data_IF_538161730793
#
_entry.id   IF_538161730793
#
_cell.length_a   1.000
_cell.length_b   1.000
_cell.length_c   1.000
_cell.angle_alpha   90.00
_cell.angle_beta   90.00
_cell.angle_gamma   90.00
#
_symmetry.space_group_name_H-M   'P 1'
#
loop_
_entity.id
_entity.type
_entity.pdbx_description
1 polymer ?
#
# COMPACT_ATOMS: atom_id res chain seq x y z
N UNK A 1 27.27 23.29 -58.67
CA UNK A 1 27.32 22.47 -57.18
C UNK A 1 27.16 22.70 -56.44
N UNK A 2 27.25 23.43 -55.33
CA UNK A 2 26.83 24.58 -54.59
C UNK A 2 25.27 24.25 -54.07
N UNK A 3 24.06 24.32 -55.11
CA UNK A 3 22.61 24.27 -54.90
C UNK A 3 22.60 22.72 -54.81
N UNK A 4 22.99 21.95 -55.35
CA UNK A 4 22.18 20.65 -55.16
C UNK A 4 22.55 20.02 -54.08
N UNK A 5 23.40 20.42 -53.27
CA UNK A 5 23.94 20.11 -51.67
C UNK A 5 23.01 20.56 -50.93
N UNK A 6 22.45 21.56 -51.16
CA UNK A 6 21.49 22.29 -50.19
C UNK A 6 19.80 21.75 -50.50
N UNK A 7 19.68 21.53 -51.30
CA UNK A 7 18.32 20.23 -51.81
C UNK A 7 18.10 19.02 -50.98
N UNK A 8 19.50 18.53 -50.82
CA UNK A 8 19.47 16.57 -50.47
C UNK A 8 19.31 16.98 -48.79
N UNK A 9 20.13 18.13 -47.98
CA UNK A 9 19.83 18.27 -46.71
C UNK A 9 18.64 18.72 -46.00
N UNK A 10 17.68 19.40 -46.95
CA UNK A 10 16.34 19.58 -46.84
C UNK A 10 15.39 18.67 -46.43
N UNK A 11 16.06 17.40 -47.87
CA UNK A 11 14.90 16.27 -48.18
C UNK A 11 15.65 14.72 -46.86
N UNK A 12 16.80 15.18 -46.29
CA UNK A 12 17.38 14.41 -45.35
C UNK A 12 16.64 14.73 -43.97
N UNK A 13 16.48 16.32 -43.54
CA UNK A 13 15.19 16.63 -42.24
C UNK A 13 14.15 16.55 -42.05
N UNK A 14 13.37 16.00 -43.16
CA UNK A 14 12.27 16.34 -43.06
C UNK A 14 11.79 14.51 -43.32
N UNK A 15 12.50 13.22 -43.10
CA UNK A 15 12.06 12.33 -43.12
C UNK A 15 12.95 11.71 -41.67
N UNK A 16 13.05 12.07 -41.04
CA UNK A 16 13.78 12.51 -39.89
C UNK A 16 12.63 12.74 -38.78
N UNK A 17 11.89 13.45 -39.36
CA UNK A 17 10.85 13.79 -37.87
C UNK A 17 9.43 12.82 -38.34
N UNK A 18 9.51 12.10 -39.39
CA UNK A 18 8.47 10.68 -39.57
C UNK A 18 8.64 9.42 -38.94
N UNK A 19 9.61 9.53 -38.13
CA UNK A 19 10.09 8.58 -37.32
C UNK A 19 9.79 8.24 -35.77
N UNK A 20 9.05 9.52 -35.37
CA UNK A 20 8.43 9.35 -34.16
C UNK A 20 6.67 9.02 -34.06
N UNK A 21 6.33 8.10 -34.55
CA UNK A 21 5.12 7.62 -34.44
C UNK A 21 5.05 6.80 -33.54
N UNK A 22 4.86 6.60 -32.21
CA UNK A 22 4.80 6.02 -31.05
C UNK A 22 4.18 4.22 -32.07
N UNK A 23 4.89 3.70 -30.91
CA UNK A 23 4.87 2.30 -31.24
C UNK A 23 3.64 1.45 -30.52
N UNK A 24 2.19 1.95 -31.18
CA UNK A 24 1.69 1.42 -30.09
C UNK A 24 1.56 -0.07 -29.76
N UNK A 25 2.31 -0.65 -28.45
CA UNK A 25 2.47 -1.52 -27.56
C UNK A 25 0.78 -2.07 -28.11
N UNK A 26 0.65 -3.37 -28.54
CA UNK A 26 -0.53 -3.98 -28.33
C UNK A 26 -0.63 -4.84 -27.48
N UNK A 27 -1.57 -4.00 -26.50
CA UNK A 27 -1.78 -4.89 -25.39
C UNK A 27 -2.03 -6.55 -24.98
N UNK A 28 -1.13 -7.21 -24.98
CA UNK A 28 -1.84 -8.59 -25.21
C UNK A 28 -2.36 -8.30 -23.62
N UNK A 29 -3.68 -8.69 -23.84
CA UNK A 29 -4.66 -8.68 -22.68
C UNK A 29 -4.12 -9.95 -21.52
N UNK A 30 -3.61 -9.28 -20.38
CA UNK A 30 -3.54 -9.14 -19.46
C UNK A 30 -4.51 -8.36 -18.43
N UNK A 31 -5.10 -9.15 -18.04
CA UNK A 31 -6.30 -8.22 -16.91
C UNK A 31 -5.61 -7.38 -15.54
N UNK A 32 -4.36 -6.77 -16.34
CA UNK A 32 -4.27 -5.95 -15.03
C UNK A 32 -5.10 -4.95 -14.64
N UNK A 33 -6.28 -5.24 -14.02
CA UNK A 33 -7.06 -4.64 -13.09
C UNK A 33 -5.42 -3.82 -12.19
N UNK A 34 -5.78 -2.48 -12.71
CA UNK A 34 -5.13 -1.60 -11.90
C UNK A 34 -5.85 -1.61 -10.75
N UNK A 35 -4.64 -1.47 -9.18
CA UNK A 35 -5.28 -1.08 -7.88
C UNK A 35 -6.26 0.05 -7.93
N UNK A 36 -7.68 -0.02 -7.35
CA UNK A 36 -8.42 0.96 -7.00
C UNK A 36 -8.00 2.81 -7.00
N UNK A 37 -7.95 3.81 -6.99
CA UNK A 37 -6.95 4.50 -6.54
C UNK A 37 -7.17 4.76 -5.32
N UNK A 38 -6.43 5.28 -4.16
CA UNK A 38 -6.70 5.90 -3.16
C UNK A 38 -6.68 7.14 -3.14
N UNK A 39 -8.33 7.08 -1.86
CA UNK A 39 -8.18 8.61 -2.05
C UNK A 39 -8.48 9.11 -0.82
N UNK A 40 -7.47 10.21 -0.19
CA UNK A 40 -6.82 11.07 0.87
C UNK A 40 -8.21 11.39 1.47
N UNK A 41 -8.45 11.65 2.45
CA UNK A 41 -9.57 11.87 3.43
C UNK A 41 -9.11 12.34 4.84
N UNK A 42 -10.15 12.97 5.43
CA UNK A 42 -10.18 13.29 6.73
C UNK A 42 -10.16 11.83 7.75
N UNK A 43 -9.77 11.92 8.93
CA UNK A 43 -10.24 10.59 10.01
C UNK A 43 -11.47 10.13 10.11
N UNK A 44 -12.51 11.71 9.84
CA UNK A 44 -14.27 11.57 9.52
C UNK A 44 -14.79 11.03 8.83
N UNK A 45 -14.16 11.35 7.27
CA UNK A 45 -14.73 11.15 6.08
C UNK A 45 -14.09 9.34 5.65
N UNK A 46 -13.11 9.21 6.27
CA UNK A 46 -12.88 7.85 6.38
C UNK A 46 -13.46 6.92 7.06
N UNK A 47 -14.10 7.27 7.98
CA UNK A 47 -14.96 6.33 9.06
C UNK A 47 -16.13 6.27 8.46
N UNK A 48 -16.92 7.52 7.80
CA UNK A 48 -18.38 7.69 6.97
C UNK A 48 -17.60 6.68 5.72
N UNK A 49 -17.18 6.43 5.01
CA UNK A 49 -16.98 6.23 3.86
C UNK A 49 -16.93 4.40 4.10
N UNK A 50 -16.15 4.05 5.40
CA UNK A 50 -15.38 2.38 5.17
C UNK A 50 -16.38 2.02 6.48
N UNK A 51 -16.91 2.57 7.34
CA UNK A 51 -17.51 2.22 8.69
C UNK A 51 -16.25 1.97 9.82
N UNK A 52 -15.25 1.86 9.47
CA UNK A 52 -13.69 1.82 10.33
C UNK A 52 -13.03 2.62 10.84
N UNK A 53 -13.24 2.95 12.06
CA UNK A 53 -12.25 3.94 12.71
C UNK A 53 -10.76 3.12 13.24
N UNK A 54 -9.31 4.17 12.35
CA UNK A 54 -8.04 3.46 12.96
C UNK A 54 -7.74 4.89 13.89
N UNK A 55 -7.31 3.66 14.85
CA UNK A 55 -6.61 4.93 15.78
C UNK A 55 -5.32 4.68 15.58
N UNK A 56 -4.60 5.83 15.89
CA UNK A 56 -3.18 5.79 15.94
C UNK A 56 -2.56 6.42 17.04
N UNK A 57 -1.16 6.37 17.52
CA UNK A 57 -0.74 6.95 18.68
C UNK A 57 -0.98 8.37 18.61
N UNK A 58 -1.07 9.04 20.18
CA UNK A 58 -1.63 11.09 20.09
C UNK A 58 0.29 11.19 19.52
N UNK A 59 1.05 10.50 19.89
CA UNK A 59 2.34 11.51 19.45
C UNK A 59 2.50 10.98 17.85
N UNK A 60 1.70 10.55 17.37
CA UNK A 60 2.43 10.60 15.51
C UNK A 60 2.31 11.23 14.82
N UNK A 61 3.32 11.43 13.69
CA UNK A 61 3.25 12.98 13.11
C UNK A 61 3.03 11.97 11.90
N UNK A 62 3.36 12.76 10.76
CA UNK A 62 2.96 12.16 8.90
C UNK A 62 1.71 11.29 8.64
N UNK A 63 0.28 12.14 9.94
CA UNK A 63 -0.76 11.31 9.56
C UNK A 63 -1.16 11.45 8.11
N UNK A 64 -1.47 10.34 7.43
CA UNK A 64 -2.44 10.34 5.94
C UNK A 64 -3.59 9.23 6.45
N UNK A 65 -4.77 9.71 6.33
CA UNK A 65 -5.61 8.85 5.89
C UNK A 65 -6.12 8.62 4.37
N UNK A 66 -6.48 7.69 4.10
CA UNK A 66 -7.31 7.20 2.60
C UNK A 66 -8.35 6.49 2.73
N UNK A 67 -8.68 5.94 1.72
CA UNK A 67 -9.77 4.86 1.61
C UNK A 67 -9.79 4.18 0.16
N UNK A 68 -9.73 3.15 -0.23
CA UNK A 68 -9.88 2.13 -1.64
C UNK A 68 -11.44 1.91 -1.36
N UNK A 69 -11.80 2.37 -2.65
CA UNK A 69 -13.62 2.07 -3.06
C UNK A 69 -13.16 0.77 -3.26
N UNK A 70 -14.49 -0.12 -3.35
CA UNK A 70 -14.99 -1.29 -3.79
C UNK A 70 -16.28 -1.84 -3.18
N UNK A 71 -16.22 -3.23 -3.47
CA UNK A 71 -17.75 -3.77 -2.64
C UNK A 71 -17.71 -3.31 -1.43
N UNK A 72 -16.56 -4.31 -1.10
CA UNK A 72 -16.38 -3.28 0.95
C UNK A 72 -15.02 -2.59 1.08
N UNK A 73 -15.10 -1.94 1.03
CA UNK A 73 -14.42 -0.38 1.03
C UNK A 73 -12.80 -0.57 2.52
N UNK A 74 -11.94 -0.32 1.86
CA UNK A 74 -10.61 -0.60 2.71
C UNK A 74 -10.37 0.93 3.35
N UNK A 75 -10.27 0.72 4.79
CA UNK A 75 -9.89 2.07 5.15
C UNK A 75 -8.19 1.85 5.40
N UNK A 76 -7.34 2.92 5.01
CA UNK A 76 -5.82 2.97 5.25
C UNK A 76 -5.60 3.98 6.07
N UNK A 77 -4.38 4.18 7.35
CA UNK A 77 -4.01 5.31 7.83
C UNK A 77 -2.08 5.33 7.71
N UNK A 78 -1.41 6.18 6.83
CA UNK A 78 0.45 5.65 7.31
C UNK A 78 0.30 6.95 8.17
N UNK A 79 1.46 6.73 9.00
CA UNK A 79 1.88 7.75 10.00
C UNK A 79 3.16 7.15 10.24
N UNK A 80 3.67 8.02 10.92
CA UNK A 80 5.48 8.41 11.64
C UNK A 80 5.20 8.19 12.86
N UNK A 81 5.57 7.06 13.77
CA UNK A 81 5.83 7.17 15.16
C UNK A 81 7.17 6.69 15.51
N UNK A 82 7.67 7.18 16.60
CA UNK A 82 9.38 6.96 17.12
C UNK A 82 10.01 6.85 15.81
N UNK A 83 9.83 7.63 14.55
CA UNK A 83 10.57 7.47 13.84
C UNK A 83 10.65 6.47 12.42
N UNK A 84 9.51 5.39 12.77
CA UNK A 84 9.33 4.61 11.78
C UNK A 84 8.12 4.51 11.55
N UNK A 85 8.20 4.27 10.11
CA UNK A 85 6.68 4.30 9.09
C UNK A 85 5.86 2.80 9.29
N UNK A 86 4.77 3.14 9.54
CA UNK A 86 3.45 2.46 9.53
C UNK A 86 2.58 2.75 8.54
N UNK A 87 1.88 1.44 8.63
CA UNK A 87 0.57 1.79 7.62
C UNK A 87 -0.22 0.57 7.95
N UNK A 88 -1.32 1.11 8.65
CA UNK A 88 -2.48 0.27 9.43
C UNK A 88 -3.54 0.59 8.14
N UNK A 89 -4.40 -0.42 8.33
CA UNK A 89 -5.40 -1.00 7.12
C UNK A 89 -6.38 -1.46 8.18
N UNK A 90 -7.32 -1.61 7.56
CA UNK A 90 -8.93 -2.16 8.31
C UNK A 90 -10.01 -2.08 6.74
N UNK A 91 -10.58 -3.65 7.09
CA UNK A 91 -11.32 -4.04 5.68
C UNK A 91 -12.42 -5.01 6.69
N UNK A 92 -14.16 -4.70 6.67
CA UNK A 92 -14.73 -5.47 6.90
C UNK A 92 -14.88 -6.97 6.06
N UNK A 93 -14.66 -8.19 6.48
CA UNK A 93 -14.45 -9.30 6.36
C UNK A 93 -14.99 -10.24 7.49
N UNK A 94 -15.51 -11.34 6.34
CA UNK A 94 -15.95 -12.74 8.05
C UNK A 94 -15.11 -13.39 8.49
N UNK A 95 -14.03 -13.25 7.66
CA UNK A 95 -12.84 -14.15 8.33
C UNK A 95 -11.32 -13.12 8.06
N UNK A 96 -10.54 -13.87 9.02
CA UNK A 96 -9.06 -13.13 8.79
C UNK A 96 -8.86 -13.27 7.34
N UNK A 97 -8.35 -11.69 7.01
CA UNK A 97 -7.74 -11.52 5.71
C UNK A 97 -6.65 -11.07 5.58
N UNK A 98 -5.42 -11.60 4.86
CA UNK A 98 -4.05 -10.16 4.73
C UNK A 98 -4.66 -9.45 3.77
N UNK A 99 -4.91 -7.77 4.37
CA UNK A 99 -5.44 -6.65 3.47
C UNK A 99 -3.90 -5.86 3.24
N UNK A 100 -2.76 -6.61 3.42
CA UNK A 100 -1.90 -5.44 3.74
C UNK A 100 -1.24 -4.33 2.48
N UNK A 101 -1.58 -5.06 1.17
CA UNK A 101 -0.91 -5.03 -0.13
C UNK A 101 0.63 -5.16 0.07
N UNK A 102 0.81 -5.97 0.74
CA UNK A 102 2.52 -6.18 0.73
C UNK A 102 2.76 -7.60 0.22
N UNK A 103 3.13 -7.61 -0.91
CA UNK A 103 2.94 -9.24 -1.66
C UNK A 103 4.77 -9.95 -1.72
N UNK A 104 5.00 -9.98 -0.27
CA UNK A 104 6.80 -10.31 -0.32
C UNK A 104 6.01 -11.84 0.18
N UNK A 105 7.80 -12.64 -0.36
CA UNK A 105 7.82 -14.18 0.10
C UNK A 105 7.74 -13.35 2.00
N UNK A 106 7.03 -14.24 3.16
CA UNK A 106 7.02 -14.44 4.63
C UNK A 106 8.06 -15.73 4.51
N UNK A 107 9.15 -15.12 5.34
CA UNK A 107 10.29 -16.44 5.69
C UNK A 107 10.24 -16.73 7.13
N UNK A 108 9.57 -15.73 7.72
CA UNK A 108 9.13 -16.15 9.55
C UNK A 108 7.55 -15.85 9.80
N UNK A 109 6.98 -16.75 10.59
CA UNK A 109 5.83 -16.29 11.14
C UNK A 109 6.13 -16.69 12.41
N UNK A 110 5.44 -15.57 13.17
CA UNK A 110 5.17 -15.79 14.98
C UNK A 110 3.60 -15.47 15.14
N UNK A 111 3.60 -16.11 16.62
CA UNK A 111 2.31 -16.01 17.13
C UNK A 111 0.93 -16.48 16.60
N UNK A 112 1.27 -17.69 16.04
CA UNK A 112 0.28 -18.01 14.89
C UNK A 112 -0.23 -19.40 16.14
N UNK A 113 -1.07 -18.82 17.30
CA UNK A 113 -1.95 -19.26 17.88
C UNK A 113 -2.74 -19.26 18.08
N UNK A 114 -3.75 -19.67 18.97
CA UNK A 114 -5.11 -19.51 19.07
C UNK A 114 -5.55 -18.79 20.43
N UNK A 115 -4.44 -18.71 21.01
CA UNK A 115 -3.99 -17.97 22.21
C UNK A 115 -3.67 -16.44 22.22
N UNK A 116 -3.26 -16.46 20.69
CA UNK A 116 -2.40 -15.08 20.41
C UNK A 116 -3.76 -14.38 19.71
N UNK A 117 -4.39 -12.97 19.98
CA UNK A 117 -4.89 -12.54 19.09
C UNK A 117 -4.86 -12.19 17.79
N UNK A 118 -3.69 -12.02 17.50
CA UNK A 118 -2.50 -11.59 16.18
C UNK A 118 -1.53 -12.69 15.51
N UNK A 119 -1.22 -12.98 14.47
CA UNK A 119 -0.07 -12.96 13.72
C UNK A 119 0.78 -12.32 13.01
N UNK A 120 2.01 -12.32 13.28
CA UNK A 120 3.30 -11.66 12.75
C UNK A 120 3.88 -12.46 11.68
N UNK A 121 4.20 -11.47 10.21
CA UNK A 121 4.76 -12.24 9.33
C UNK A 121 5.99 -11.36 9.14
N UNK A 122 7.28 -11.91 9.10
CA UNK A 122 8.13 -10.94 8.14
C UNK A 122 8.83 -11.77 7.22
N UNK A 123 9.64 -10.90 6.43
CA UNK A 123 10.90 -11.21 5.27
C UNK A 123 12.14 -11.17 5.91
N UNK A 124 13.48 -11.61 6.06
CA UNK A 124 14.72 -11.75 5.62
C UNK A 124 15.55 -10.03 5.77
N UNK A 125 14.48 -9.69 4.76
CA UNK A 125 14.62 -8.18 4.60
C UNK A 125 14.60 -7.05 5.38
N UNK A 126 13.58 -6.94 6.12
CA UNK A 126 13.22 -6.26 7.33
C UNK A 126 12.04 -5.54 6.83
N UNK A 127 11.14 -6.26 6.34
CA UNK A 127 9.52 -6.00 6.03
C UNK A 127 9.03 -7.03 6.96
N UNK A 128 7.65 -6.39 7.63
CA UNK A 128 6.81 -7.53 7.90
C UNK A 128 5.22 -6.67 8.23
N UNK A 129 4.72 -7.61 9.15
CA UNK A 129 3.22 -7.29 9.21
C UNK A 129 2.71 -8.15 10.48
N UNK A 130 1.82 -7.29 10.95
CA UNK A 130 0.84 -8.29 11.65
C UNK A 130 -0.48 -7.98 11.14
N UNK A 131 -1.42 -8.92 11.65
CA UNK A 131 -2.57 -9.64 10.95
C UNK A 131 -3.69 -9.95 11.88
N UNK A 132 -5.14 -9.60 12.28
CA UNK A 132 -5.60 -9.83 13.12
C UNK A 132 -7.17 -9.63 12.72
N UNK A 133 -7.82 -10.35 13.43
CA UNK A 133 -9.49 -10.01 12.57
C UNK A 133 -9.94 -9.57 14.07
N UNK A 134 -10.99 -8.59 14.25
CA UNK A 134 -11.78 -8.11 15.28
C UNK A 134 -13.24 -7.34 14.81
N UNK A 135 -14.35 -8.04 15.62
CA UNK A 135 -15.84 -6.99 15.27
C UNK A 135 -16.32 -7.48 14.04
N UNK A 136 -15.73 -8.56 13.10
CA UNK A 136 -16.24 -8.46 11.68
C UNK A 136 -15.33 -7.61 10.68
N UNK A 137 -13.89 -7.34 11.12
CA UNK A 137 -13.01 -6.43 10.68
C UNK A 137 -11.46 -7.20 10.37
N UNK A 138 -11.18 -7.64 9.38
CA UNK A 138 -9.55 -7.70 9.26
C UNK A 138 -9.09 -6.37 9.47
N UNK A 139 -7.93 -6.44 10.58
CA UNK A 139 -7.08 -5.49 10.41
C UNK A 139 -5.41 -6.40 9.73
N UNK A 140 -4.51 -4.95 9.44
CA UNK A 140 -3.07 -5.48 8.90
C UNK A 140 -2.29 -3.68 9.54
N UNK A 141 -1.31 -3.93 10.26
CA UNK A 141 0.01 -3.33 10.55
C UNK A 141 1.08 -3.48 10.11
N UNK A 142 1.45 -2.82 9.00
CA UNK A 142 3.07 -3.41 8.26
C UNK A 142 4.09 -1.91 8.28
N UNK A 143 4.84 -2.68 8.09
CA UNK A 143 6.47 -2.27 8.20
C UNK A 143 7.01 -2.58 6.92
N UNK A 144 7.27 -1.38 6.07
CA UNK A 144 8.31 -1.78 4.54
C UNK A 144 9.88 -2.17 4.79
N UNK A 145 10.81 -1.46 6.31
CA UNK A 145 12.08 -1.64 6.57
C UNK A 145 12.16 -1.74 7.91
N UNK A 146 13.30 -1.92 8.82
CA UNK A 146 13.77 -2.27 9.92
C UNK A 146 12.65 -2.95 10.76
N UNK A 147 11.46 -3.91 10.50
CA UNK A 147 10.55 -4.64 11.42
C UNK A 147 11.23 -5.12 12.54
N UNK A 148 10.78 -5.55 13.48
CA UNK A 148 11.16 -6.11 14.36
C UNK A 148 9.97 -6.61 15.09
N UNK A 149 9.34 -7.95 15.87
CA UNK A 149 8.79 -8.14 16.26
C UNK A 149 7.56 -7.40 17.25
N UNK A 150 8.53 -6.89 18.18
CA UNK A 150 8.89 -5.74 19.25
C UNK A 150 7.64 -4.68 18.70
N UNK A 151 8.43 -4.22 17.83
CA UNK A 151 7.85 -2.89 17.22
C UNK A 151 5.88 -3.42 16.80
N UNK A 152 6.29 -4.36 16.25
CA UNK A 152 4.84 -4.64 15.47
C UNK A 152 4.13 -5.05 16.68
N UNK A 153 4.42 -5.63 17.53
CA UNK A 153 3.66 -6.54 18.74
C UNK A 153 2.92 -4.94 19.66
N UNK A 154 3.89 -3.65 19.85
CA UNK A 154 4.02 -2.81 20.98
C UNK A 154 2.85 -1.79 19.86
N UNK A 155 2.84 -1.87 18.62
CA UNK A 155 2.07 -0.82 17.73
C UNK A 155 0.47 -1.81 18.26
N UNK A 156 0.56 -2.84 18.20
CA UNK A 156 -0.60 -3.40 17.82
C UNK A 156 -1.32 -3.60 19.37
N UNK A 157 -0.42 -3.21 20.02
CA UNK A 157 -1.02 -3.10 21.36
C UNK A 157 -1.73 -1.15 21.53
N UNK A 158 -1.26 -0.49 21.02
CA UNK A 158 -1.28 0.90 21.07
C UNK A 158 -2.40 1.20 19.91
N UNK A 159 -2.72 0.86 18.71
CA UNK A 159 -4.10 1.05 18.41
C UNK A 159 -5.11 0.11 18.79
N UNK A 160 -4.64 -1.34 19.06
CA UNK A 160 -6.11 -1.63 20.29
C UNK A 160 -6.57 -1.20 20.99
N UNK A 161 -5.70 -0.67 21.51
CA UNK A 161 -5.80 -0.01 23.06
C UNK A 161 -5.78 -1.44 24.05
N UNK A 162 -4.69 -1.61 23.91
CA UNK A 162 -4.37 -3.02 25.22
C UNK A 162 -3.38 -2.88 25.81
N UNK A 163 -2.19 -1.65 25.18
CA UNK A 163 -1.41 -1.15 25.30
C UNK A 163 -1.54 0.55 26.15
N UNK A 164 -1.66 0.51 27.76
CA UNK A 164 -1.82 1.75 28.14
C UNK A 164 0.20 2.46 28.32
#
# INVERSE_FOLDING_TARGET
MKRIFAIVLAACCVLALAACTAKKTEDTGGNSQLPNPAHECTAEELTEKTGITLNVPITAVDITYSYIEGDTPLAQVSFVYQGQTYIYRGQKTQTVQDISGMYYEWTKTTNDSEDVPYTCYFTDEGQGIALWHSDGVSYTLGMTENVTEELLVTMYGIVTGEAE
#
